data_IF_481186382386
#
_entry.id   IF_481186382386
#
_cell.length_a   1.000
_cell.length_b   1.000
_cell.length_c   1.000
_cell.angle_alpha   90.00
_cell.angle_beta   90.00
_cell.angle_gamma   90.00
#
_symmetry.space_group_name_H-M   'P 1'
#
loop_
_entity.id
_entity.type
_entity.pdbx_description
1 polymer ?
#
# COMPACT_ATOMS: atom_id res chain seq x y z
N UNK A 1 -2.25 3.38 9.63
CA UNK A 1 -3.03 3.79 11.16
C UNK A 1 -3.91 3.81 11.25
N UNK A 2 -5.09 4.58 10.63
CA UNK A 2 -6.48 4.63 10.60
C UNK A 2 -7.20 3.23 10.89
N UNK A 3 -7.13 2.32 10.04
CA UNK A 3 -7.63 1.61 9.72
C UNK A 3 -7.07 0.31 10.41
N UNK A 4 -5.89 0.34 11.18
CA UNK A 4 -4.96 -0.54 11.43
C UNK A 4 -5.20 -0.54 12.94
N UNK A 5 -4.76 0.25 13.36
CA UNK A 5 -4.34 1.15 15.03
C UNK A 5 -5.07 2.14 15.28
N UNK A 6 -6.16 2.21 14.65
CA UNK A 6 -7.09 3.38 15.15
C UNK A 6 -8.42 3.22 15.89
N UNK A 7 -9.26 4.06 16.49
CA UNK A 7 -10.57 3.67 16.88
C UNK A 7 -11.66 3.63 15.20
N UNK A 8 -12.80 3.57 15.94
CA UNK A 8 -14.29 3.83 14.79
C UNK A 8 -13.82 5.04 14.47
N UNK A 9 -13.75 5.87 15.62
CA UNK A 9 -13.30 7.39 15.29
C UNK A 9 -12.86 7.99 13.81
N UNK A 10 -11.64 7.43 14.22
CA UNK A 10 -10.57 7.55 13.65
C UNK A 10 -10.86 7.35 12.07
N UNK A 11 -11.17 6.04 12.35
CA UNK A 11 -11.86 5.52 10.62
C UNK A 11 -13.01 6.37 9.89
N UNK A 12 -13.67 7.09 10.63
CA UNK A 12 -14.94 7.57 10.36
C UNK A 12 -14.56 9.21 9.65
N UNK A 13 -13.34 9.31 10.57
CA UNK A 13 -12.85 10.44 10.13
C UNK A 13 -12.03 10.86 9.02
N UNK A 14 -11.20 9.77 8.74
CA UNK A 14 -10.46 9.63 7.71
C UNK A 14 -11.01 9.31 6.14
N UNK A 15 -12.43 8.08 6.59
CA UNK A 15 -13.38 8.33 5.14
C UNK A 15 -13.63 9.24 4.46
N UNK A 16 -14.27 10.30 5.56
CA UNK A 16 -14.91 11.26 5.53
C UNK A 16 -14.17 12.55 4.98
N UNK A 17 -12.73 12.55 4.76
CA UNK A 17 -11.50 13.35 4.68
C UNK A 17 -11.58 12.78 2.95
N UNK A 18 -10.90 11.58 3.30
CA UNK A 18 -10.94 10.92 1.66
C UNK A 18 -11.87 11.18 0.73
N UNK A 19 -13.88 11.12 0.93
CA UNK A 19 -14.98 11.03 0.06
C UNK A 19 -14.74 12.32 -0.51
N UNK A 20 -13.75 13.61 0.18
CA UNK A 20 -14.31 14.74 0.08
C UNK A 20 -12.99 15.09 -1.66
N UNK A 21 -12.37 14.19 -1.42
CA UNK A 21 -10.67 14.27 -2.42
C UNK A 21 -11.43 13.44 -3.60
N UNK A 22 -12.05 12.05 -3.63
CA UNK A 22 -12.38 11.36 -3.99
C UNK A 22 -13.71 12.09 -4.85
N UNK A 23 -14.35 12.90 -4.60
CA UNK A 23 -15.61 13.73 -5.02
C UNK A 23 -14.67 14.22 -6.62
N UNK A 24 -13.76 14.81 -6.23
CA UNK A 24 -12.91 15.33 -7.00
C UNK A 24 -12.23 14.63 -8.23
N UNK A 25 -11.90 13.40 -8.48
CA UNK A 25 -11.39 12.15 -8.99
C UNK A 25 -12.23 11.38 -9.46
N UNK A 26 -12.93 12.12 -11.12
CA UNK A 26 -13.47 11.00 -11.67
C UNK A 26 -13.43 11.72 -13.29
N UNK A 27 -13.35 10.78 -14.19
CA UNK A 27 -13.05 11.32 -15.80
C UNK A 27 -14.26 12.14 -16.16
N UNK A 28 -13.99 13.01 -17.19
CA UNK A 28 -14.78 13.69 -17.88
C UNK A 28 -14.73 13.83 -19.15
N UNK A 29 -15.56 14.44 -20.07
CA UNK A 29 -15.63 14.31 -21.60
C UNK A 29 -14.22 14.09 -22.19
N UNK A 30 -13.30 14.51 -21.69
CA UNK A 30 -11.94 15.03 -22.00
C UNK A 30 -11.15 13.93 -22.04
N UNK A 31 -11.20 13.06 -20.91
CA UNK A 31 -10.66 11.84 -20.28
C UNK A 31 -10.52 11.00 -21.13
N UNK A 32 -9.17 10.45 -20.84
CA UNK A 32 -8.66 9.33 -22.25
C UNK A 32 -9.34 8.00 -21.74
N UNK A 33 -9.80 7.94 -20.75
CA UNK A 33 -10.67 6.33 -20.08
C UNK A 33 -11.31 6.96 -18.83
N UNK A 34 -12.64 6.07 -18.79
CA UNK A 34 -14.05 5.95 -17.77
C UNK A 34 -12.92 5.95 -16.60
N UNK A 35 -13.32 6.74 -15.44
CA UNK A 35 -12.99 6.38 -14.34
C UNK A 35 -13.65 7.15 -13.35
N UNK A 36 -13.95 6.36 -12.07
CA UNK A 36 -14.29 7.27 -10.90
C UNK A 36 -13.90 6.75 -9.70
N UNK A 37 -13.05 7.47 -8.45
CA UNK A 37 -12.76 6.90 -7.65
C UNK A 37 -13.71 6.55 -6.31
N UNK A 38 -14.70 6.58 -6.76
CA UNK A 38 -15.86 5.88 -6.04
C UNK A 38 -16.02 4.62 -6.55
N UNK A 39 -16.19 4.06 -7.46
CA UNK A 39 -15.89 2.72 -8.08
C UNK A 39 -15.63 1.51 -7.18
N UNK A 40 -16.51 0.59 -6.78
CA UNK A 40 -15.62 -0.36 -5.08
C UNK A 40 -14.94 -1.36 -5.62
N UNK A 41 -15.23 -1.53 -7.29
CA UNK A 41 -14.33 -2.52 -7.92
C UNK A 41 -13.22 -2.45 -8.08
N UNK A 42 -12.52 -1.07 -8.07
CA UNK A 42 -10.97 -0.20 -8.39
C UNK A 42 -10.90 0.44 -6.61
N UNK A 43 -11.52 0.16 -5.69
CA UNK A 43 -11.26 0.28 -4.38
C UNK A 43 -10.77 -0.92 -4.03
N UNK A 44 -11.36 -1.95 -4.22
CA UNK A 44 -11.45 -3.37 -4.04
C UNK A 44 -9.90 -3.48 -3.95
N UNK A 45 -9.43 -3.34 -5.58
CA UNK A 45 -8.27 -3.49 -5.61
C UNK A 45 -7.15 -3.15 -4.89
N UNK A 46 -7.62 -1.91 -4.55
CA UNK A 46 -6.47 -1.06 -3.90
C UNK A 46 -6.53 -1.99 -2.73
N UNK A 47 -7.58 -2.29 -1.90
CA UNK A 47 -7.60 -2.95 -0.45
C UNK A 47 -6.78 -4.33 -0.83
N UNK A 48 -7.08 -4.68 -1.49
CA UNK A 48 -6.49 -6.09 -1.98
C UNK A 48 -4.91 -6.15 -2.08
N UNK A 49 -4.30 -4.97 -2.78
CA UNK A 49 -3.24 -4.62 -2.87
C UNK A 49 -2.07 -4.15 -1.20
N UNK A 50 -3.07 -3.49 -0.46
CA UNK A 50 -2.57 -3.49 0.84
C UNK A 50 -2.72 -4.92 1.37
N UNK A 51 -3.71 -5.55 1.36
CA UNK A 51 -3.21 -6.87 2.24
C UNK A 51 -2.17 -8.22 1.72
N UNK A 52 -1.95 -7.47 0.26
CA UNK A 52 -0.61 -8.33 0.03
C UNK A 52 0.79 -7.73 0.18
N UNK A 53 0.25 -6.53 0.15
CA UNK A 53 1.72 -5.79 1.09
C UNK A 53 1.87 -6.10 2.62
N UNK A 54 1.08 -6.08 3.25
CA UNK A 54 1.15 -6.30 5.03
C UNK A 54 1.74 -7.85 4.76
N UNK A 55 0.96 -8.82 4.36
CA UNK A 55 1.27 -10.15 4.44
C UNK A 55 2.81 -9.99 3.76
N UNK A 56 3.35 -9.72 2.62
CA UNK A 56 4.38 -10.36 2.07
C UNK A 56 5.51 -9.51 2.81
N UNK A 57 5.25 -7.69 3.35
CA UNK A 57 6.23 -7.14 4.25
C UNK A 57 6.95 -7.83 5.23
N UNK A 58 5.88 -8.76 6.60
CA UNK A 58 5.22 -9.70 7.30
C UNK A 58 6.42 -10.76 6.87
N UNK A 59 6.10 -11.31 6.26
CA UNK A 59 6.85 -12.63 5.71
C UNK A 59 8.04 -12.23 5.57
N UNK A 60 8.72 -11.12 4.69
CA UNK A 60 10.00 -10.56 4.30
C UNK A 60 10.98 -10.57 6.03
N UNK A 61 9.90 -10.08 6.86
CA UNK A 61 10.92 -9.46 7.98
C UNK A 61 10.79 -11.06 8.65
N UNK A 62 9.53 -12.07 8.91
CA UNK A 62 9.59 -13.06 10.20
C UNK A 62 9.28 -14.29 9.39
N UNK A 63 9.21 -14.25 8.41
CA UNK A 63 8.54 -15.85 7.22
C UNK A 63 7.55 -15.74 7.28
N UNK A 64 6.84 -16.87 6.63
CA UNK A 64 5.86 -17.33 6.87
C UNK A 64 5.04 -17.47 7.65
N UNK A 65 3.48 -17.18 7.47
CA UNK A 65 2.61 -17.38 8.83
C UNK A 65 1.90 -18.92 8.35
N UNK A 66 1.44 -18.84 10.04
CA UNK A 66 0.97 -20.09 10.02
C UNK A 66 -0.51 -19.98 9.47
N UNK A 67 -1.39 -21.22 9.23
CA UNK A 67 -2.74 -21.09 8.59
C UNK A 67 -3.49 -20.41 9.30
N UNK A 68 -3.44 -20.69 10.67
CA UNK A 68 -4.63 -20.03 11.65
C UNK A 68 -4.12 -18.25 11.64
N UNK A 69 -2.83 -18.01 11.85
CA UNK A 69 -2.61 -16.89 11.86
C UNK A 69 -2.66 -16.21 10.81
N UNK A 70 -2.96 -16.72 9.51
CA UNK A 70 -2.97 -16.07 8.11
C UNK A 70 -4.33 -16.01 8.12
N UNK A 71 -5.43 -16.53 8.49
CA UNK A 71 -7.05 -16.91 8.19
C UNK A 71 -7.35 -15.57 9.50
N UNK A 72 -6.99 -15.58 10.58
CA UNK A 72 -6.97 -14.16 11.29
C UNK A 72 -6.75 -13.39 10.86
N UNK A 73 -5.33 -12.83 10.28
CA UNK A 73 -5.01 -11.59 9.17
C UNK A 73 -5.97 -11.31 8.36
N UNK A 74 -6.16 -12.42 7.55
CA UNK A 74 -7.38 -12.08 6.60
C UNK A 74 -8.44 -11.77 6.31
N UNK A 75 -9.29 -12.22 7.57
CA UNK A 75 -10.58 -11.75 8.37
C UNK A 75 -10.79 -10.65 8.57
N UNK A 76 -9.35 -10.00 9.37
CA UNK A 76 -8.83 -8.64 9.81
C UNK A 76 -8.63 -7.65 8.60
N UNK A 77 -8.19 -8.15 7.68
CA UNK A 77 -8.28 -7.42 6.21
C UNK A 77 -9.29 -7.02 5.52
N UNK A 78 -10.36 -7.42 5.96
CA UNK A 78 -11.15 -6.60 5.56
C UNK A 78 -11.85 -5.18 5.27
N UNK A 79 -11.25 -4.70 6.66
CA UNK A 79 -11.31 -3.41 7.18
C UNK A 79 -10.44 -2.37 6.42
N UNK A 80 -9.69 -2.99 5.78
CA UNK A 80 -8.72 -2.25 4.48
C UNK A 80 -9.58 -1.74 3.50
N UNK A 81 -10.55 -2.40 3.15
CA UNK A 81 -11.90 -1.82 2.03
C UNK A 81 -13.25 -1.46 2.87
N UNK A 82 -13.33 -2.10 3.18
CA UNK A 82 -15.00 -1.51 4.36
C UNK A 82 -14.95 -0.25 4.96
N UNK A 83 -13.51 0.01 5.52
CA UNK A 83 -13.51 1.48 5.83
C UNK A 83 -14.10 2.52 5.09
N UNK A 84 -13.63 2.44 3.76
CA UNK A 84 -13.82 3.23 2.57
C UNK A 84 -15.22 2.58 1.82
N UNK A 85 -15.46 2.52 0.65
CA UNK A 85 -16.53 2.23 0.11
C UNK A 85 -17.01 1.18 -0.26
N UNK A 86 -16.33 0.45 0.12
CA UNK A 86 -16.07 -1.03 -0.39
C UNK A 86 -17.37 -1.93 0.36
N UNK A 87 -18.28 -1.93 0.10
CA UNK A 87 -19.09 -3.18 0.85
C UNK A 87 -18.79 -4.63 1.58
N UNK A 88 -18.62 -4.98 2.50
CA UNK A 88 -18.12 -6.00 2.26
C UNK A 88 -18.43 -7.27 2.03
N UNK A 89 -19.30 -7.59 1.33
CA UNK A 89 -19.93 -8.75 0.26
C UNK A 89 -18.79 -8.94 -0.66
N UNK A 90 -18.17 -7.71 -0.90
CA UNK A 90 -16.87 -7.47 -2.05
C UNK A 90 -15.99 -8.34 -2.02
N UNK A 91 -15.41 -8.14 -0.11
CA UNK A 91 -14.17 -9.11 -0.13
C UNK A 91 -14.42 -9.90 -0.13
N UNK A 92 -13.08 -11.16 -0.38
CA UNK A 92 -13.35 -12.01 -0.90
C UNK A 92 -13.69 -12.74 0.25
N UNK A 93 -14.32 -14.06 0.70
CA UNK A 93 -14.96 -14.99 1.30
C UNK A 93 -13.60 -15.66 2.34
N UNK A 94 -12.30 -15.90 1.78
CA UNK A 94 -11.05 -16.82 1.98
C UNK A 94 -10.53 -16.54 1.14
N UNK A 95 -9.28 -16.99 1.96
CA UNK A 95 -8.28 -16.66 1.46
C UNK A 95 -7.91 -17.43 -0.11
N UNK A 96 -8.48 -18.19 0.11
CA UNK A 96 -8.52 -19.08 -1.59
C UNK A 96 -9.30 -18.60 -2.80
N UNK A 97 -10.39 -18.07 -2.50
CA UNK A 97 -11.11 -16.87 -3.33
C UNK A 97 -10.28 -15.85 -3.24
N UNK A 98 -10.07 -15.36 -2.41
CA UNK A 98 -8.67 -14.31 -2.93
C UNK A 98 -7.87 -14.54 -3.36
N UNK A 99 -6.88 -15.58 -3.30
CA UNK A 99 -5.66 -15.70 -4.45
C UNK A 99 -6.33 -16.31 -5.87
N UNK A 100 -7.26 -16.61 -5.78
CA UNK A 100 -8.04 -16.83 -7.26
C UNK A 100 -8.86 -15.23 -7.79
N UNK A 101 -8.72 -14.48 -7.52
CA UNK A 101 -9.69 -13.26 -7.44
C UNK A 101 -8.26 -12.40 -7.87
N UNK A 102 -6.85 -12.57 -7.41
CA UNK A 102 -5.62 -12.22 -7.51
C UNK A 102 -5.07 -12.31 -8.56
N UNK A 103 -4.96 -13.69 -8.61
CA UNK A 103 -4.52 -14.25 -10.25
C UNK A 103 -5.32 -13.70 -11.23
N UNK A 104 -6.29 -13.63 -11.15
CA UNK A 104 -7.30 -13.11 -12.83
C UNK A 104 -7.41 -11.76 -12.81
N UNK A 105 -7.24 -10.78 -11.43
CA UNK A 105 -6.64 -9.63 -11.41
C UNK A 105 -5.39 -8.90 -12.35
N UNK A 106 -4.14 -9.66 -11.80
CA UNK A 106 -2.91 -9.93 -12.08
C UNK A 106 -3.05 -10.45 -14.10
N UNK A 107 -3.47 -10.63 -14.25
CA UNK A 107 -3.75 -11.61 -15.76
C UNK A 107 -4.54 -10.39 -17.01
N UNK A 108 -5.48 -9.82 -16.16
CA UNK A 108 -6.00 -8.57 -16.54
C UNK A 108 -4.81 -7.13 -16.36
N UNK A 109 -4.40 -7.22 -16.04
CA UNK A 109 -3.57 -6.19 -15.22
C UNK A 109 -3.05 -5.53 -15.98
N UNK A 110 -2.93 -4.03 -17.06
CA UNK A 110 -2.27 -3.82 -17.66
C UNK A 110 -1.24 -2.25 -17.05
N UNK A 111 -0.16 -1.99 -17.56
CA UNK A 111 0.70 -0.46 -17.12
C UNK A 111 0.86 0.49 -18.48
N UNK A 112 -0.37 1.33 -18.46
CA UNK A 112 0.28 2.03 -19.68
C UNK A 112 1.49 3.09 -19.59
N UNK A 113 1.76 3.10 -20.64
CA UNK A 113 3.30 4.25 -20.48
C UNK A 113 3.22 5.48 -19.26
N UNK A 114 2.35 6.19 -19.68
CA UNK A 114 2.17 7.33 -18.51
C UNK A 114 2.50 6.94 -17.54
N UNK A 115 1.76 5.71 -16.51
CA UNK A 115 1.30 5.62 -15.79
C UNK A 115 2.53 4.84 -15.19
N UNK A 116 3.76 4.10 -15.87
CA UNK A 116 4.51 3.65 -15.77
C UNK A 116 5.91 4.62 -15.35
N UNK A 117 5.89 5.60 -16.08
CA UNK A 117 6.71 6.81 -15.45
C UNK A 117 6.26 7.53 -14.78
N UNK A 118 5.39 7.74 -14.61
CA UNK A 118 4.84 8.08 -13.07
C UNK A 118 4.84 7.28 -11.63
N UNK A 119 5.07 6.19 -11.93
CA UNK A 119 5.19 4.97 -10.51
C UNK A 119 6.89 5.34 -10.68
N UNK A 120 7.42 5.49 -11.31
CA UNK A 120 8.99 4.89 -11.69
C UNK A 120 9.35 6.68 -10.92
N UNK A 121 8.79 7.64 -11.47
CA UNK A 121 9.09 8.53 -10.45
C UNK A 121 9.06 8.51 -8.92
N UNK A 122 7.75 8.09 -8.87
CA UNK A 122 7.46 8.13 -7.25
C UNK A 122 8.55 6.77 -6.64
N UNK A 123 9.04 6.07 -7.54
CA UNK A 123 10.01 4.94 -6.90
C UNK A 123 11.22 5.52 -6.76
N UNK A 124 11.73 6.36 -7.35
CA UNK A 124 13.04 6.97 -7.69
C UNK A 124 13.07 8.32 -6.91
N UNK A 125 11.73 8.50 -5.76
CA UNK A 125 12.00 10.21 -5.19
C UNK A 125 11.92 11.76 -5.81
N UNK A 126 11.32 11.34 -7.26
CA UNK A 126 11.18 12.31 -8.24
C UNK A 126 11.17 13.99 -7.61
N UNK A 127 10.12 13.68 -6.99
CA UNK A 127 9.41 14.66 -6.31
C UNK A 127 10.17 15.59 -5.27
N UNK A 128 11.13 14.67 -4.81
CA UNK A 128 12.02 15.46 -3.83
C UNK A 128 12.82 16.22 -4.32
N UNK A 129 13.11 17.61 -3.32
CA UNK A 129 14.26 18.61 -4.10
C UNK A 129 16.03 17.78 -4.23
N UNK A 130 16.66 18.60 -4.67
CA UNK A 130 18.16 18.55 -4.40
C UNK A 130 18.24 19.27 -3.45
N UNK A 131 19.37 18.14 -2.33
CA UNK A 131 20.16 16.86 -3.13
C UNK A 131 19.37 15.38 -2.74
N UNK A 132 18.07 15.64 -1.76
CA UNK A 132 17.46 14.45 -1.41
C UNK A 132 17.15 13.36 -2.29
N UNK A 133 16.61 13.64 -3.73
CA UNK A 133 16.52 13.02 -4.76
C UNK A 133 17.64 12.44 -5.43
N UNK A 134 18.65 12.48 -5.28
CA UNK A 134 20.00 11.99 -6.11
C UNK A 134 20.40 11.06 -4.67
N UNK A 135 20.72 11.52 -3.29
CA UNK A 135 20.66 10.80 -2.45
C UNK A 135 19.91 9.50 -2.26
N UNK A 136 18.48 9.66 -1.95
CA UNK A 136 17.70 9.16 -1.75
C UNK A 136 16.94 7.90 -3.14
N UNK A 137 17.35 8.74 -3.78
CA UNK A 137 16.27 8.20 -5.45
C UNK A 137 16.75 6.69 -5.70
N UNK A 138 17.58 6.40 -6.20
CA UNK A 138 18.13 5.47 -6.43
C UNK A 138 18.14 4.37 -5.52
N UNK A 139 18.26 4.21 -4.17
CA UNK A 139 18.60 3.22 -3.21
C UNK A 139 17.02 2.99 -2.80
N UNK A 140 16.10 4.23 -3.03
CA UNK A 140 14.37 3.65 -2.83
C UNK A 140 13.79 2.96 -4.06
N UNK A 141 14.17 3.31 -5.27
CA UNK A 141 14.23 2.46 -6.86
C UNK A 141 14.50 1.03 -6.68
N UNK A 142 15.06 0.91 -5.80
CA UNK A 142 16.34 -0.55 -5.72
C UNK A 142 15.52 -1.35 -4.83
N UNK A 143 15.20 -0.60 -3.57
CA UNK A 143 14.33 -1.17 -2.73
C UNK A 143 13.03 -1.34 -2.88
N UNK A 144 11.88 -0.72 -3.73
CA UNK A 144 11.06 -0.99 -4.43
C UNK A 144 10.86 -1.98 -5.24
N UNK A 145 12.11 -2.11 -5.90
CA UNK A 145 12.06 -2.96 -7.46
C UNK A 145 12.29 -4.45 -6.63
N UNK A 146 13.29 -4.40 -5.22
CA UNK A 146 13.57 -5.74 -4.78
C UNK A 146 12.09 -6.04 -3.84
N UNK A 147 11.15 -5.30 -3.26
CA UNK A 147 9.62 -5.67 -2.45
C UNK A 147 8.69 -6.29 -3.53
N UNK A 148 8.70 -5.78 -5.09
CA UNK A 148 7.82 -5.82 -5.94
C UNK A 148 7.91 -7.49 -6.04
N UNK A 149 6.65 -8.28 -6.75
CA UNK A 149 6.67 -8.76 -6.80
C UNK A 149 6.82 -9.29 -8.58
N UNK A 150 7.42 -10.76 -8.74
CA UNK A 150 8.21 -10.70 -10.66
C UNK A 150 7.14 -10.04 -11.59
N UNK A 151 5.98 -10.52 -11.17
CA UNK A 151 4.66 -10.08 -12.15
C UNK A 151 4.27 -8.44 -11.95
N UNK A 152 4.85 -7.54 -11.50
CA UNK A 152 4.82 -6.10 -11.08
C UNK A 152 5.88 -5.10 -11.64
N UNK A 153 7.25 -6.28 -11.56
CA UNK A 153 8.57 -6.26 -12.23
C UNK A 153 8.28 -5.84 -13.49
N UNK A 154 7.65 -6.95 -13.99
CA UNK A 154 7.63 -7.54 -15.78
C UNK A 154 6.72 -6.29 -16.38
N UNK A 155 5.90 -6.11 -15.60
CA UNK A 155 4.78 -4.73 -15.98
C UNK A 155 5.79 -3.33 -16.37
N UNK A 156 6.18 -2.96 -14.93
CA UNK A 156 7.16 -1.76 -14.75
C UNK A 156 8.05 -2.00 -15.83
N UNK A 157 8.20 -3.17 -16.40
CA UNK A 157 9.86 -3.14 -17.31
C UNK A 157 10.88 -2.91 -16.54
N UNK A 158 10.63 -3.52 -14.91
CA UNK A 158 12.30 -3.17 -13.94
C UNK A 158 13.47 -4.49 -13.97
N UNK A 159 14.18 -4.21 -14.54
CA UNK A 159 15.18 -5.32 -14.39
C UNK A 159 15.91 -5.63 -13.29
N UNK A 160 15.34 -7.13 -13.02
CA UNK A 160 16.37 -7.98 -11.64
C UNK A 160 17.58 -8.90 -12.17
N UNK A 161 18.66 -8.38 -11.63
CA UNK A 161 19.98 -9.08 -11.46
C UNK A 161 20.10 -9.62 -10.80
N UNK A 162 20.56 -11.01 -10.72
CA UNK A 162 21.42 -12.23 -9.39
C UNK A 162 22.05 -11.23 -8.35
N UNK A 163 22.65 -9.94 -8.82
CA UNK A 163 23.60 -9.25 -8.15
C UNK A 163 22.60 -8.41 -7.31
N UNK A 164 21.68 -7.89 -7.91
CA UNK A 164 20.69 -7.16 -7.20
C UNK A 164 19.80 -8.05 -5.69
N UNK A 165 19.45 -9.18 -6.26
CA UNK A 165 18.80 -10.58 -5.81
C UNK A 165 19.79 -10.69 -4.31
N UNK A 166 21.44 -10.92 -4.49
CA UNK A 166 22.04 -10.76 -3.26
C UNK A 166 21.94 -9.14 -2.54
N UNK A 167 22.35 -8.13 -2.48
CA UNK A 167 22.01 -7.37 -2.35
C UNK A 167 20.63 -6.88 -1.56
N UNK A 168 19.75 -7.32 -2.38
CA UNK A 168 18.15 -7.21 -1.62
C UNK A 168 18.18 -8.08 -0.35
N UNK A 169 19.27 -9.45 -0.33
CA UNK A 169 19.26 -10.24 0.65
C UNK A 169 19.88 -9.50 1.55
N UNK A 170 21.06 -8.73 1.61
CA UNK A 170 21.46 -8.30 2.65
C UNK A 170 20.41 -7.22 3.00
N UNK A 171 19.86 -6.26 2.60
CA UNK A 171 18.69 -5.21 2.95
C UNK A 171 17.84 -5.70 3.81
N UNK A 172 16.81 -6.96 3.26
CA UNK A 172 16.47 -7.43 4.08
C UNK A 172 16.82 -7.98 6.02
N UNK A 173 18.24 -8.33 6.25
CA UNK A 173 18.86 -8.78 7.02
C UNK A 173 19.05 -7.66 7.46
N UNK A 174 19.40 -6.52 7.55
CA UNK A 174 19.47 -5.29 7.70
C UNK A 174 18.59 -5.20 8.90
N UNK A 175 17.21 -5.32 7.81
CA UNK A 175 15.69 -4.82 7.81
C UNK A 175 15.79 -5.36 9.34
N UNK A 176 15.48 -6.74 8.92
CA UNK A 176 15.43 -7.97 10.44
C UNK A 176 16.14 -7.63 11.35
N UNK A 177 17.13 -7.55 11.55
CA UNK A 177 18.04 -6.90 12.68
C UNK A 177 17.70 -5.68 13.50
N UNK A 178 17.19 -4.72 12.28
CA UNK A 178 16.79 -3.72 12.78
C UNK A 178 15.24 -3.76 13.84
N UNK A 179 14.56 -4.65 13.21
CA UNK A 179 13.17 -4.83 14.00
C UNK A 179 13.37 -5.13 14.87
N UNK A 180 14.35 -6.36 15.28
CA UNK A 180 14.76 -6.86 16.64
C UNK A 180 14.81 -5.93 18.01
N UNK A 181 15.99 -5.12 17.30
CA UNK A 181 16.78 -4.39 18.23
C UNK A 181 15.69 -2.83 18.26
N UNK A 182 14.60 -2.46 17.65
CA UNK A 182 14.36 -1.05 17.46
C UNK A 182 12.83 -1.13 18.44
N UNK A 183 12.59 -0.84 19.75
CA UNK A 183 11.57 -0.98 20.89
C UNK A 183 10.64 -1.27 19.58
N UNK A 184 9.02 -2.04 19.50
CA UNK A 184 7.85 -2.13 18.99
C UNK A 184 7.02 -0.64 19.07
N UNK A 185 7.36 0.07 20.40
CA UNK A 185 6.80 1.15 20.51
C UNK A 185 7.69 2.69 19.96
N UNK A 186 8.53 2.11 18.99
CA UNK A 186 9.12 3.11 18.02
C UNK A 186 8.72 3.04 16.95
N UNK A 187 8.36 1.97 16.45
CA UNK A 187 7.66 1.60 15.06
C UNK A 187 6.40 2.42 15.33
N UNK A 188 5.61 2.24 16.07
CA UNK A 188 4.11 2.47 15.92
C UNK A 188 4.27 4.16 16.64
N UNK A 189 5.10 4.91 17.20
CA UNK A 189 4.91 6.20 17.47
C UNK A 189 4.73 7.15 16.49
N UNK A 190 5.23 6.77 15.35
CA UNK A 190 5.25 7.75 14.04
C UNK A 190 3.42 7.60 13.98
N UNK A 191 2.89 6.39 13.86
CA UNK A 191 1.85 6.15 13.18
C UNK A 191 0.53 6.82 14.28
N UNK A 192 1.14 6.97 15.98
CA UNK A 192 0.36 7.06 17.03
C UNK A 192 0.47 8.74 16.37
N UNK A 193 1.46 9.38 16.39
CA UNK A 193 1.61 10.83 16.22
C UNK A 193 0.76 11.59 15.08
N UNK A 194 0.61 10.21 14.18
CA UNK A 194 -0.36 10.89 12.88
C UNK A 194 -1.86 10.81 13.23
N UNK A 195 -1.98 10.08 14.18
CA UNK A 195 -3.13 9.72 14.46
C UNK A 195 -3.72 10.91 15.46
N UNK A 196 -2.83 11.53 16.48
CA UNK A 196 -2.55 12.41 17.33
C UNK A 196 -3.20 13.53 16.63
N UNK A 197 -1.87 14.20 15.18
CA UNK A 197 -2.42 15.34 14.30
C UNK A 197 -3.72 15.18 13.52
N UNK A 198 -4.07 14.13 13.23
CA UNK A 198 -5.37 13.58 12.78
C UNK A 198 -6.68 14.64 13.37
N UNK A 199 -6.18 13.83 14.66
CA UNK A 199 -7.40 14.22 15.32
C UNK A 199 -7.75 15.83 16.04
N UNK A 200 -5.98 16.44 16.48
CA UNK A 200 -5.63 17.79 16.44
C UNK A 200 -6.13 18.58 15.41
N UNK A 201 -6.29 18.37 14.22
CA UNK A 201 -6.92 19.02 13.31
C UNK A 201 -7.97 19.39 13.13
N UNK A 202 -8.82 17.78 13.20
CA UNK A 202 -10.14 17.54 13.13
C UNK A 202 -10.63 18.54 14.49
N UNK A 203 -10.41 18.63 15.49
CA UNK A 203 -10.81 19.70 16.22
C UNK A 203 -10.56 21.08 16.32
N UNK A 204 -9.92 21.60 15.63
CA UNK A 204 -9.46 22.58 15.16
C UNK A 204 -10.57 23.43 13.80
N UNK A 205 -10.82 22.19 13.23
CA UNK A 205 -11.94 22.37 11.78
C UNK A 205 -10.67 22.75 10.46
N UNK A 206 -9.38 21.99 10.62
CA UNK A 206 -8.28 22.31 9.78
C UNK A 206 -8.58 20.95 8.86
N UNK A 207 -8.52 20.96 7.59
CA UNK A 207 -7.99 19.71 6.58
C UNK A 207 -6.96 18.83 7.17
N UNK A 208 -7.25 17.55 7.11
CA UNK A 208 -7.07 16.18 7.54
C UNK A 208 -5.91 15.62 6.28
N UNK A 209 -6.51 15.56 5.22
CA UNK A 209 -5.85 15.11 4.07
C UNK A 209 -6.13 16.86 2.66
#
# INVERSE_FOLDING_TARGET
AAATIGTDYDRALICAAVDVVHRQVRSTSSSPVSYNAFDPKLQLWVAACLYRYFVDQHEFLHGPLDDATADAVYRDASRLGTTLQVPERMWPPDRHAFDEYWKRSLDELRIDPPVREHLHGVASLAFLPWPLRVLAGPFNLFATTGFLAPEFRALMQLDWSPGQQRRFGWLLTALRLADRLIPHSAWIFGYRLYLWDMRSRARQGRRIV
#
